data_IF_166522969893
#
_entry.id   IF_166522969893
#
_cell.length_a   1.000
_cell.length_b   1.000
_cell.length_c   1.000
_cell.angle_alpha   90.00
_cell.angle_beta   90.00
_cell.angle_gamma   90.00
#
_symmetry.space_group_name_H-M   'P 1'
#
loop_
_entity.id
_entity.type
_entity.pdbx_description
1 polymer ?
#
# COMPACT_ATOMS: atom_id res chain seq x y z
N UNK A 1 27.07 8.20 0.57
CA UNK A 1 25.87 8.83 0.46
C UNK A 1 24.68 8.00 0.40
N UNK A 2 23.98 7.65 0.85
CA UNK A 2 22.94 6.74 0.50
C UNK A 2 21.79 7.00 -0.46
N UNK A 3 21.38 6.70 -1.52
CA UNK A 3 20.73 7.90 -2.33
C UNK A 3 19.16 7.29 -1.79
N UNK A 4 19.07 8.84 -2.15
CA UNK A 4 17.19 9.08 -1.47
C UNK A 4 16.38 8.18 -1.94
N UNK A 5 16.64 7.49 -3.06
CA UNK A 5 15.52 6.13 -3.10
C UNK A 5 15.61 4.79 -2.38
N UNK A 6 16.83 4.62 -2.06
CA UNK A 6 16.98 3.66 -1.17
C UNK A 6 16.80 4.15 0.16
N UNK A 7 17.14 5.03 0.95
CA UNK A 7 16.81 5.58 2.06
C UNK A 7 15.05 5.66 2.25
N UNK A 8 14.59 6.10 1.40
CA UNK A 8 12.90 5.96 1.18
C UNK A 8 12.38 4.59 0.94
N UNK A 9 12.99 3.89 0.74
CA UNK A 9 12.37 2.15 0.50
C UNK A 9 12.94 1.92 2.14
N UNK A 10 13.95 2.52 2.70
CA UNK A 10 13.98 2.19 3.91
C UNK A 10 12.89 2.27 5.24
N UNK A 11 12.49 3.45 4.71
CA UNK A 11 12.07 3.80 6.20
C UNK A 11 10.40 3.39 5.68
N UNK A 12 10.25 3.59 3.98
CA UNK A 12 8.69 2.60 3.65
C UNK A 12 8.45 1.71 4.23
N UNK A 13 10.00 0.47 4.40
CA UNK A 13 9.99 -0.76 4.85
C UNK A 13 9.67 -0.62 6.44
N UNK A 14 10.35 0.31 6.61
CA UNK A 14 9.85 0.66 8.34
C UNK A 14 8.65 0.70 8.86
N UNK A 15 7.89 1.72 8.00
CA UNK A 15 6.97 2.22 8.50
C UNK A 15 5.62 0.90 7.94
N UNK A 16 5.30 0.85 7.06
CA UNK A 16 4.44 -0.62 6.65
C UNK A 16 4.82 -1.83 7.33
N UNK A 17 6.47 -2.70 7.67
CA UNK A 17 6.31 -2.90 8.94
C UNK A 17 6.19 -2.85 10.35
N UNK A 18 6.03 -1.70 10.85
CA UNK A 18 5.56 -1.24 12.40
C UNK A 18 4.13 -1.34 12.42
N UNK A 19 3.29 -1.24 10.93
CA UNK A 19 1.89 -1.59 10.42
C UNK A 19 1.59 -2.64 10.59
N UNK A 20 2.09 -3.25 9.53
CA UNK A 20 1.93 -4.71 9.90
C UNK A 20 1.98 -5.72 11.20
N UNK A 21 3.06 -5.49 12.07
CA UNK A 21 3.52 -5.94 12.87
C UNK A 21 2.80 -5.60 14.34
N UNK A 22 2.69 -4.08 15.06
CA UNK A 22 2.26 -4.12 16.29
C UNK A 22 1.52 -2.80 16.39
N UNK A 23 1.36 -1.37 15.63
CA UNK A 23 0.75 -0.40 16.11
C UNK A 23 -1.19 -0.61 15.82
N UNK A 24 -1.25 -0.54 14.42
CA UNK A 24 -2.48 -0.79 13.85
C UNK A 24 -3.33 -1.57 14.77
N UNK A 25 -2.70 -2.81 14.83
CA UNK A 25 -3.53 -4.43 15.22
C UNK A 25 -3.82 -3.62 16.68
N UNK A 26 -3.04 -2.85 17.84
CA UNK A 26 -3.53 -2.64 19.21
C UNK A 26 -4.66 -1.24 18.90
N UNK A 27 -4.66 -0.31 18.06
CA UNK A 27 -5.38 1.02 18.22
C UNK A 27 -6.77 0.14 17.47
N UNK A 28 -6.41 -0.05 16.29
CA UNK A 28 -7.89 -0.34 15.42
C UNK A 28 -8.82 -1.39 15.99
N UNK A 29 -8.17 -1.96 17.62
CA UNK A 29 -9.31 -2.75 17.79
C UNK A 29 -8.63 -4.57 17.65
N UNK A 30 -7.98 -4.87 19.02
CA UNK A 30 -7.58 -6.31 19.10
C UNK A 30 -8.61 -6.84 18.49
N UNK A 31 -8.16 -8.10 17.15
CA UNK A 31 -9.09 -9.33 17.20
C UNK A 31 -9.32 -9.79 16.30
N UNK A 32 -8.72 -11.09 15.53
CA UNK A 32 -9.14 -11.91 14.57
C UNK A 32 -9.31 -11.57 12.94
N UNK A 33 -8.98 -10.85 12.14
CA UNK A 33 -8.66 -9.87 11.11
C UNK A 33 -7.54 -10.42 10.47
N UNK A 34 -7.33 -10.89 9.29
CA UNK A 34 -5.58 -11.08 9.12
C UNK A 34 -5.66 -9.74 8.16
N UNK A 35 -4.48 -9.64 8.21
CA UNK A 35 -3.86 -8.39 7.71
C UNK A 35 -3.07 -8.98 6.26
N UNK A 36 -3.22 -8.14 5.28
CA UNK A 36 -2.96 -8.87 3.95
C UNK A 36 -1.92 -7.58 3.19
N UNK A 37 -0.56 -8.38 2.68
CA UNK A 37 0.17 -7.00 2.34
C UNK A 37 0.38 -7.72 0.66
N UNK A 38 -0.02 -6.87 -0.45
CA UNK A 38 0.18 -7.36 -1.76
C UNK A 38 2.18 -6.93 -1.94
N UNK A 39 2.28 -7.78 -3.20
CA UNK A 39 3.26 -7.03 -3.31
C UNK A 39 3.22 -5.60 -4.36
N UNK A 40 4.35 -4.68 -4.42
CA UNK A 40 4.21 -3.79 -5.19
C UNK A 40 4.00 -3.56 -6.76
N UNK A 41 4.43 -4.90 -7.39
CA UNK A 41 3.96 -5.31 -8.54
C UNK A 41 2.41 -4.81 -8.59
N UNK A 42 1.46 -4.98 -7.81
CA UNK A 42 0.06 -4.57 -8.06
C UNK A 42 -0.74 -3.29 -7.64
N UNK A 43 0.09 -2.53 -7.28
CA UNK A 43 0.17 -0.84 -6.84
C UNK A 43 0.59 -0.61 -8.13
N UNK A 44 1.88 -0.81 -9.08
CA UNK A 44 1.76 -0.39 -10.27
C UNK A 44 0.72 -0.70 -11.34
N UNK A 45 0.39 -1.90 -11.44
CA UNK A 45 -0.61 -2.49 -12.26
C UNK A 45 -1.81 -1.33 -12.33
N UNK A 46 -2.52 -1.66 -10.62
CA UNK A 46 -3.64 -0.42 -10.62
C UNK A 46 -3.01 0.95 -11.04
N UNK A 47 -2.00 1.81 -10.73
CA UNK A 47 -1.49 2.58 -11.55
C UNK A 47 -2.05 2.86 -13.15
N UNK A 48 -1.57 1.71 -13.70
CA UNK A 48 -1.91 1.87 -15.40
C UNK A 48 -3.01 1.41 -15.58
N UNK A 49 -4.01 1.88 -14.71
CA UNK A 49 -5.63 0.64 -15.06
C UNK A 49 -5.34 -0.43 -15.85
N UNK A 50 -4.81 -1.44 -15.12
CA UNK A 50 -5.37 -3.05 -15.46
C UNK A 50 -6.51 -3.17 -15.32
N UNK A 51 -6.99 -3.77 -15.89
CA UNK A 51 -8.85 -4.71 -15.47
C UNK A 51 -8.05 -5.64 -14.10
N UNK A 52 -9.43 -5.06 -13.33
CA UNK A 52 -9.46 -5.76 -12.13
C UNK A 52 -8.91 -7.52 -12.41
N UNK A 53 -10.06 -8.25 -13.24
CA UNK A 53 -9.27 -9.40 -13.50
C UNK A 53 -8.06 -10.28 -14.13
N UNK A 54 -7.53 -9.19 -14.47
CA UNK A 54 -6.11 -9.43 -14.88
C UNK A 54 -5.01 -9.35 -13.65
N UNK A 55 -5.02 -8.95 -12.53
CA UNK A 55 -4.30 -8.51 -11.30
C UNK A 55 -4.32 -10.21 -10.48
N UNK A 56 -6.40 -10.81 -10.52
CA UNK A 56 -6.58 -11.89 -9.78
C UNK A 56 -4.90 -13.03 -9.90
N UNK A 57 -4.83 -13.52 -11.24
CA UNK A 57 -3.67 -14.55 -11.15
C UNK A 57 -2.72 -14.73 -10.75
N UNK A 58 -1.61 -13.14 -10.99
CA UNK A 58 -0.29 -12.21 -10.41
C UNK A 58 -0.58 -12.10 -8.90
N UNK A 59 -1.75 -11.51 -8.79
CA UNK A 59 -1.54 -10.80 -7.26
C UNK A 59 -3.07 -11.29 -5.93
N UNK A 60 -3.52 -12.29 -6.48
CA UNK A 60 -4.65 -13.05 -5.79
C UNK A 60 -4.21 -13.57 -4.28
N UNK A 61 -3.34 -14.41 -4.92
CA UNK A 61 -3.01 -15.88 -3.69
C UNK A 61 -2.82 -15.23 -2.63
N UNK A 62 -2.31 -13.86 -1.52
CA UNK A 62 -2.68 -13.88 -0.58
C UNK A 62 -4.52 -13.28 -0.59
N UNK A 63 -5.30 -13.57 -0.92
CA UNK A 63 -6.56 -13.82 -0.80
C UNK A 63 -7.23 -14.78 -1.06
N UNK A 64 -6.43 -15.95 -0.95
CA UNK A 64 -6.81 -17.26 -1.52
C UNK A 64 -7.74 -18.00 0.03
N UNK A 65 -8.69 -18.22 0.06
CA UNK A 65 -9.45 -18.64 1.30
C UNK A 65 -9.88 -17.95 2.03
N UNK A 66 -9.39 -16.33 2.40
CA UNK A 66 -9.81 -15.57 2.76
C UNK A 66 -11.48 -14.83 2.55
N UNK A 67 -12.51 -14.98 3.76
CA UNK A 67 -13.34 -14.41 3.36
C UNK A 67 -12.91 -12.97 3.90
N UNK A 68 -13.47 -11.78 3.17
CA UNK A 68 -13.60 -10.52 3.48
C UNK A 68 -13.62 -10.15 4.88
N UNK A 69 -15.09 -10.63 5.58
CA UNK A 69 -15.04 -10.18 6.88
C UNK A 69 -13.59 -10.44 8.00
N UNK A 70 -13.22 -11.17 7.45
CA UNK A 70 -11.67 -11.86 7.56
C UNK A 70 -10.98 -11.09 7.55
N UNK A 71 -10.61 -10.40 6.81
CA UNK A 71 -9.61 -8.70 6.47
C UNK A 71 -9.94 -8.11 7.11
N UNK A 72 -8.60 -7.86 7.85
CA UNK A 72 -8.40 -6.10 8.76
C UNK A 72 -8.22 -4.96 8.14
N UNK A 73 -7.12 -5.48 7.27
CA UNK A 73 -6.07 -4.17 6.49
C UNK A 73 -5.44 -4.79 5.54
N UNK A 74 -5.85 -4.24 4.52
CA UNK A 74 -4.77 -4.45 3.05
C UNK A 74 -3.80 -3.97 2.68
N UNK A 75 -2.66 -4.14 2.97
CA UNK A 75 -1.91 -2.68 3.13
C UNK A 75 -1.36 -3.59 1.38
N UNK A 76 -0.70 -2.03 0.97
CA UNK A 76 -0.19 -2.51 -1.11
C UNK A 76 0.95 -1.27 -0.70
N UNK A 77 2.07 -1.94 -0.87
CA UNK A 77 3.09 -0.88 -1.30
C UNK A 77 2.87 -0.66 -3.06
N UNK A 78 3.31 0.55 -2.91
CA UNK A 78 3.18 1.32 -4.36
C UNK A 78 4.83 2.28 -4.72
N UNK A 79 5.63 1.71 -5.53
CA UNK A 79 6.67 2.19 -6.41
C UNK A 79 5.95 3.16 -7.31
N UNK A 80 6.22 4.35 -7.03
CA UNK A 80 5.47 5.15 -8.41
C UNK A 80 6.72 6.07 -8.80
N UNK A 81 6.74 5.69 -10.08
CA UNK A 81 7.87 6.60 -10.96
C UNK A 81 7.36 8.34 -11.85
N UNK A 82 7.85 9.29 -11.31
CA UNK A 82 7.65 10.40 -11.67
C UNK A 82 8.37 10.68 -12.99
N UNK A 83 7.77 10.44 -13.90
CA UNK A 83 8.51 11.35 -15.34
C UNK A 83 9.08 12.86 -14.84
N UNK A 84 9.46 13.55 -13.91
CA UNK A 84 10.09 14.61 -14.44
C UNK A 84 11.85 14.35 -15.04
N UNK A 85 11.86 15.92 -14.85
CA UNK A 85 13.58 15.33 -15.52
C UNK A 85 14.81 16.44 -14.00
N UNK A 86 15.24 15.40 -13.54
CA UNK A 86 15.81 13.93 -13.77
C UNK A 86 14.11 13.37 -13.04
N UNK A 87 14.22 12.07 -13.96
CA UNK A 87 13.02 10.78 -13.55
C UNK A 87 13.60 10.27 -11.95
N UNK A 88 12.53 10.15 -11.24
CA UNK A 88 12.94 9.67 -9.65
C UNK A 88 11.27 8.74 -9.44
N UNK A 89 12.01 7.80 -8.46
CA UNK A 89 11.21 7.12 -8.09
C UNK A 89 10.95 7.24 -6.67
N UNK A 90 9.73 6.76 -6.17
CA UNK A 90 9.02 7.26 -5.24
C UNK A 90 8.19 5.72 -4.28
N UNK A 91 8.66 5.43 -2.57
CA UNK A 91 7.68 4.67 -2.13
C UNK A 91 7.33 5.32 -1.37
N UNK A 92 5.34 4.61 -1.42
CA UNK A 92 4.42 4.90 -0.45
C UNK A 92 3.91 3.88 -0.46
N UNK A 93 2.98 4.06 0.65
CA UNK A 93 1.94 2.52 1.07
C UNK A 93 0.43 3.58 0.73
N UNK A 94 0.05 2.23 0.78
CA UNK A 94 -1.65 2.33 0.43
C UNK A 94 -2.21 1.42 1.60
N UNK A 95 -3.30 1.61 2.50
CA UNK A 95 -3.61 0.74 3.68
C UNK A 95 -5.02 0.96 3.64
N UNK A 96 -5.94 0.06 3.76
CA UNK A 96 -7.54 -0.28 3.25
C UNK A 96 -7.67 -1.04 4.88
N UNK A 97 -8.44 -0.01 5.61
CA UNK A 97 -9.15 -0.63 7.01
C UNK A 97 -10.75 -1.19 6.19
N UNK A 98 -10.50 -2.33 6.20
CA UNK A 98 -11.81 -2.91 5.98
C UNK A 98 -12.92 -2.91 6.52
N UNK A 99 -12.42 -3.16 8.18
CA UNK A 99 -13.29 -2.92 8.80
C UNK A 99 -13.93 -1.06 8.97
N UNK A 100 -13.24 -0.11 9.12
CA UNK A 100 -13.79 1.16 8.35
C UNK A 100 -13.89 1.91 7.40
N UNK A 101 -13.90 1.18 6.08
CA UNK A 101 -13.87 1.58 5.16
C UNK A 101 -13.31 2.98 4.71
N UNK A 102 -11.78 3.01 5.32
CA UNK A 102 -11.25 4.14 4.83
C UNK A 102 -10.20 3.61 4.37
N UNK A 103 -9.65 4.68 3.59
CA UNK A 103 -8.37 4.34 2.83
C UNK A 103 -7.04 5.19 3.68
N UNK A 104 -6.27 4.75 3.59
CA UNK A 104 -4.93 5.54 4.28
C UNK A 104 -3.77 5.27 2.97
N UNK A 105 -3.86 7.02 2.90
CA UNK A 105 -1.88 6.92 2.48
C UNK A 105 -0.77 7.28 2.91
N UNK A 106 0.09 5.94 2.82
CA UNK A 106 0.99 6.98 4.15
C UNK A 106 2.88 7.02 2.92
N UNK A 107 3.43 7.74 3.09
CA UNK A 107 4.26 8.48 3.02
C UNK A 107 5.62 9.09 3.78
N UNK A 108 6.26 8.94 4.16
CA UNK A 108 7.06 9.83 5.04
C UNK A 108 7.66 10.47 4.65
N UNK A 109 7.44 10.77 3.63
CA UNK A 109 8.19 12.07 2.58
C UNK A 109 7.10 13.30 2.27
N UNK A 110 6.04 13.06 2.02
CA UNK A 110 4.65 13.96 1.98
C UNK A 110 4.00 14.56 2.96
N UNK A 111 4.19 15.82 3.02
CA UNK A 111 3.32 16.61 3.87
C UNK A 111 1.88 16.20 3.72
N UNK A 112 1.24 16.29 2.48
CA UNK A 112 -0.33 15.87 2.15
C UNK A 112 -0.44 14.63 0.91
N UNK A 113 -0.17 13.37 1.47
CA UNK A 113 -0.61 11.90 1.15
C UNK A 113 -1.26 11.72 0.06
N UNK A 114 -2.77 12.30 0.50
CA UNK A 114 -3.29 11.78 0.35
C UNK A 114 -3.84 12.63 -1.01
N UNK A 115 -3.33 13.78 -0.98
CA UNK A 115 -3.51 14.99 -1.93
C UNK A 115 -2.86 14.35 -3.20
N UNK A 116 -1.50 13.90 -2.86
CA UNK A 116 -0.13 13.79 -3.96
C UNK A 116 -0.86 12.38 -4.78
N UNK A 117 -1.42 11.98 -3.74
CA UNK A 117 -1.40 10.39 -4.28
C UNK A 117 -2.92 9.82 -5.30
N UNK A 118 -3.60 10.77 -4.90
CA UNK A 118 -5.38 10.93 -4.93
C UNK A 118 -5.57 9.91 -6.33
N UNK A 119 -4.82 9.67 -7.40
CA UNK A 119 -5.00 9.48 -8.76
C UNK A 119 -5.25 7.91 -8.52
N UNK A 120 -4.27 7.03 -7.71
CA UNK A 120 -4.09 5.30 -7.29
C UNK A 120 -5.37 5.61 -6.39
N UNK A 121 -5.85 5.91 -5.42
CA UNK A 121 -7.02 6.06 -4.99
C UNK A 121 -8.18 6.07 -5.72
N UNK A 122 -8.46 6.69 -6.83
CA UNK A 122 -9.90 6.92 -7.57
C UNK A 122 -10.00 5.29 -8.02
N UNK A 123 -8.60 4.42 -8.25
CA UNK A 123 -8.70 3.55 -9.06
C UNK A 123 -8.45 2.29 -8.39
N UNK A 124 -8.82 2.46 -7.18
CA UNK A 124 -8.63 0.95 -5.87
C UNK A 124 -10.34 0.97 -5.56
#
# INVERSE_FOLDING_TARGET
MVAMDEYTGIEYVKVASKMYTSRWKAELGAGRGRSVMLEPGFGVKVQTNEPPQSLVAPFGAPFENLVIREMFVVVVPVLHMYFTLPPHTHWYCVALSMKDKRIWVLDPTSDEPLSEHGRLISHM
#
